data_IF_692561704550
#
_entry.id   IF_692561704550
#
_cell.length_a   1.000
_cell.length_b   1.000
_cell.length_c   1.000
_cell.angle_alpha   90.00
_cell.angle_beta   90.00
_cell.angle_gamma   90.00
#
_symmetry.space_group_name_H-M   'P 1'
#
loop_
_entity.id
_entity.type
_entity.pdbx_description
1 polymer ?
#
# COMPACT_ATOMS: atom_id res chain seq x y z
N UNK A 1 31.53 -4.38 16.83
CA UNK A 1 31.77 -2.71 16.14
C UNK A 1 30.51 -2.59 15.60
N UNK A 2 29.16 -2.39 15.59
CA UNK A 2 28.14 -2.27 15.53
C UNK A 2 27.47 -1.34 16.17
N UNK A 3 27.51 -1.26 17.11
CA UNK A 3 26.27 -0.64 18.29
C UNK A 3 26.49 1.41 18.10
N UNK A 4 27.62 1.75 17.38
CA UNK A 4 27.50 3.07 17.04
C UNK A 4 26.57 3.70 15.78
N UNK A 5 25.71 3.06 15.42
CA UNK A 5 24.17 3.42 14.70
C UNK A 5 23.26 4.36 15.67
N UNK A 6 24.03 4.76 17.01
CA UNK A 6 23.37 5.72 17.55
C UNK A 6 22.28 7.00 16.93
N UNK A 7 20.99 6.64 16.97
CA UNK A 7 20.00 7.26 16.54
C UNK A 7 20.37 8.73 16.28
N UNK A 8 21.20 9.20 17.01
CA UNK A 8 21.82 10.84 16.80
C UNK A 8 22.45 11.11 15.69
N UNK A 9 22.75 10.34 14.97
CA UNK A 9 23.10 10.09 13.06
C UNK A 9 21.88 10.37 12.50
N UNK A 10 20.97 9.71 12.62
CA UNK A 10 19.37 10.06 11.65
C UNK A 10 18.97 11.47 12.20
N UNK A 11 19.20 12.22 13.29
CA UNK A 11 18.76 13.04 14.10
C UNK A 11 19.54 14.44 13.23
N UNK A 12 20.67 14.34 13.25
CA UNK A 12 21.64 15.01 12.64
C UNK A 12 21.47 14.95 10.74
N UNK A 13 21.45 14.10 10.45
CA UNK A 13 20.93 13.82 8.85
C UNK A 13 19.55 14.50 8.86
N UNK A 14 18.48 14.36 9.55
CA UNK A 14 16.81 15.01 9.73
C UNK A 14 17.44 16.30 9.39
N UNK A 15 18.53 17.07 10.37
CA UNK A 15 18.40 18.46 10.64
C UNK A 15 19.78 18.87 9.08
N UNK A 16 20.48 18.50 8.74
CA UNK A 16 20.90 18.46 7.45
C UNK A 16 19.91 18.70 6.09
N UNK A 17 19.28 18.02 5.72
CA UNK A 17 18.11 17.87 4.90
C UNK A 17 16.90 19.02 5.24
N UNK A 18 16.42 19.29 6.57
CA UNK A 18 15.71 20.10 7.47
C UNK A 18 16.82 22.10 6.61
N UNK A 19 17.80 21.89 7.40
CA UNK A 19 18.32 22.87 6.39
C UNK A 19 18.20 23.02 5.12
N UNK A 20 18.80 22.19 4.25
CA UNK A 20 18.85 22.49 2.86
C UNK A 20 17.48 22.39 2.11
N UNK A 21 16.66 21.65 2.51
CA UNK A 21 14.89 21.90 1.86
C UNK A 21 14.37 22.84 2.67
N UNK A 22 14.56 23.10 3.72
CA UNK A 22 13.33 23.91 4.54
C UNK A 22 12.01 23.09 5.51
N UNK A 23 11.81 23.42 6.23
CA UNK A 23 10.71 22.88 7.48
C UNK A 23 9.55 22.82 5.99
N UNK A 24 8.68 23.67 5.17
CA UNK A 24 7.66 23.19 4.63
C UNK A 24 8.01 22.47 3.60
N UNK A 25 8.83 22.15 3.21
CA UNK A 25 9.42 20.85 1.82
C UNK A 25 9.62 19.93 2.29
N UNK A 26 9.88 19.09 3.32
CA UNK A 26 9.60 18.25 3.40
C UNK A 26 8.30 17.56 4.03
N UNK A 27 7.15 17.58 4.46
CA UNK A 27 6.17 17.63 4.73
C UNK A 27 5.12 17.68 3.31
N UNK A 28 5.52 18.71 2.27
CA UNK A 28 5.41 18.49 1.27
C UNK A 28 5.61 16.95 0.19
N UNK A 29 6.96 17.28 -0.18
CA UNK A 29 7.40 16.08 -0.60
C UNK A 29 6.59 14.52 0.09
N UNK A 30 6.53 14.21 1.54
CA UNK A 30 6.37 13.03 2.08
C UNK A 30 5.09 12.84 1.73
N UNK A 31 4.08 13.86 1.77
CA UNK A 31 2.41 14.04 1.13
C UNK A 31 2.56 13.16 -0.43
N UNK A 32 2.95 14.00 -0.96
CA UNK A 32 3.12 13.67 -2.74
C UNK A 32 3.49 12.14 -2.79
N UNK A 33 4.88 12.08 -2.53
CA UNK A 33 5.19 10.42 -2.23
C UNK A 33 4.68 9.49 -1.82
N UNK A 34 3.72 9.51 -0.51
CA UNK A 34 2.91 8.75 -0.08
C UNK A 34 1.42 8.81 -0.47
N UNK A 35 1.07 10.19 -1.25
CA UNK A 35 -0.09 9.79 -2.05
C UNK A 35 0.35 8.94 -3.33
N UNK A 36 1.19 8.72 -4.31
CA UNK A 36 1.71 7.86 -5.25
C UNK A 36 1.72 6.49 -4.41
N UNK A 37 2.54 6.23 -3.51
CA UNK A 37 2.85 4.61 -2.73
C UNK A 37 1.64 4.35 -2.29
N UNK A 38 0.59 5.07 -2.06
CA UNK A 38 -0.66 4.37 -1.55
C UNK A 38 -1.71 3.79 -2.48
N UNK A 39 -1.55 4.63 -4.05
CA UNK A 39 -2.34 4.20 -4.87
C UNK A 39 -1.34 2.99 -5.13
N UNK A 40 -0.28 2.84 -5.69
CA UNK A 40 0.38 1.98 -6.15
C UNK A 40 0.43 0.65 -5.46
N UNK A 41 0.85 1.21 -3.71
CA UNK A 41 0.01 -0.17 -3.24
C UNK A 41 -1.14 -0.95 -2.98
N UNK A 42 -2.09 -0.32 -3.00
CA UNK A 42 -3.72 -0.63 -3.42
C UNK A 42 -3.82 -1.20 -4.55
N UNK A 43 -3.00 -0.70 -5.96
CA UNK A 43 -3.30 -1.55 -7.22
C UNK A 43 -2.72 -3.18 -6.85
N UNK A 44 -1.15 -2.85 -6.87
CA UNK A 44 -0.37 -4.53 -6.26
C UNK A 44 -1.00 -4.98 -5.13
N UNK A 45 -1.91 -4.72 -4.76
CA UNK A 45 -2.45 -5.39 -3.58
C UNK A 45 -3.91 -6.29 -4.22
N UNK A 46 -4.52 -5.49 -4.67
CA UNK A 46 -5.74 -6.19 -5.76
C UNK A 46 -4.98 -7.13 -6.16
N UNK A 47 -4.43 -6.86 -7.31
CA UNK A 47 -3.85 -7.97 -7.86
C UNK A 47 -2.81 -8.98 -7.30
N UNK A 48 -2.62 -8.87 -5.97
CA UNK A 48 -1.98 -10.18 -5.61
C UNK A 48 -3.19 -10.47 -4.70
N UNK A 49 -4.11 -10.59 -4.41
CA UNK A 49 -5.28 -10.77 -3.94
C UNK A 49 -5.73 -11.09 -5.35
N UNK A 50 -6.37 -11.05 -6.30
CA UNK A 50 -6.70 -11.59 -7.41
C UNK A 50 -6.06 -13.07 -7.81
N UNK A 51 -4.55 -12.67 -7.87
CA UNK A 51 -4.11 -13.59 -7.88
C UNK A 51 -4.22 -15.22 -6.84
N UNK A 52 -4.54 -14.81 -5.87
CA UNK A 52 -4.58 -15.22 -4.35
C UNK A 52 -6.13 -16.19 -4.37
N UNK A 53 -7.19 -15.50 -5.04
CA UNK A 53 -8.67 -15.59 -4.73
C UNK A 53 -8.83 -16.49 -6.44
N UNK A 54 -8.48 -16.74 -7.34
CA UNK A 54 -8.44 -17.20 -8.66
C UNK A 54 -8.18 -18.75 -7.93
N UNK A 55 -7.83 -19.34 -6.78
CA UNK A 55 -7.40 -20.51 -6.48
C UNK A 55 -8.49 -21.03 -5.96
N UNK A 56 -9.71 -20.08 -5.49
CA UNK A 56 -11.08 -20.09 -4.85
C UNK A 56 -12.00 -19.66 -4.75
N UNK A 57 -12.75 -19.55 -6.20
CA UNK A 57 -13.99 -19.12 -6.29
C UNK A 57 -14.20 -20.07 -8.01
N UNK A 58 -14.29 -21.34 -7.72
CA UNK A 58 -14.82 -22.08 -9.11
C UNK A 58 -15.55 -22.85 -8.12
N UNK A 59 -16.04 -23.03 -7.20
CA UNK A 59 -16.78 -24.11 -6.46
C UNK A 59 -17.88 -23.50 -5.06
N UNK A 60 -19.25 -23.44 -5.36
CA UNK A 60 -19.98 -22.71 -5.02
C UNK A 60 -20.67 -21.43 -5.34
N UNK A 61 -21.69 -21.23 -6.30
CA UNK A 61 -22.89 -22.29 -6.34
C UNK A 61 -23.96 -21.50 -7.62
N UNK A 62 -23.70 -22.30 -8.05
CA UNK A 62 -25.37 -22.43 -9.24
C UNK A 62 -26.25 -24.11 -9.17
N UNK A 63 -26.30 -24.42 -8.14
CA UNK A 63 -27.16 -25.49 -8.80
C UNK A 63 -28.37 -25.20 -8.00
N UNK A 64 -29.70 -25.09 -8.68
CA UNK A 64 -31.29 -25.74 -8.36
C UNK A 64 -31.89 -25.21 -7.35
N UNK A 65 -33.09 -23.99 -7.59
CA UNK A 65 -34.70 -24.61 -7.58
C UNK A 65 -34.86 -22.65 -7.57
N UNK A 66 -35.75 -22.62 -8.84
CA UNK A 66 -37.21 -22.58 -8.12
C UNK A 66 -37.68 -22.69 -9.96
N UNK A 67 -38.90 -23.00 -10.04
CA UNK A 67 -39.71 -23.49 -11.44
C UNK A 67 -40.35 -22.70 -11.99
N UNK A 68 -40.50 -22.89 -13.42
CA UNK A 68 -41.27 -22.14 -14.28
C UNK A 68 -43.01 -22.29 -13.92
N UNK A 69 -44.17 -21.50 -14.31
CA UNK A 69 -44.49 -21.28 -16.14
C UNK A 69 -45.10 -20.13 -16.39
N UNK A 70 -45.58 -19.83 -18.05
CA UNK A 70 -46.40 -19.77 -18.96
C UNK A 70 -46.72 -18.43 -18.78
N UNK A 71 -47.70 -17.77 -20.28
CA UNK A 71 -48.35 -18.77 -21.21
C UNK A 71 -47.51 -18.53 -22.71
#
# INVERSE_FOLDING_TARGET
MLGNLSGWHLVILLVVILLLFGAPKLPGLARSVGQSMRIFRSEVKTMKDENSSEASTDSSSDSSSDTPPKP
#
